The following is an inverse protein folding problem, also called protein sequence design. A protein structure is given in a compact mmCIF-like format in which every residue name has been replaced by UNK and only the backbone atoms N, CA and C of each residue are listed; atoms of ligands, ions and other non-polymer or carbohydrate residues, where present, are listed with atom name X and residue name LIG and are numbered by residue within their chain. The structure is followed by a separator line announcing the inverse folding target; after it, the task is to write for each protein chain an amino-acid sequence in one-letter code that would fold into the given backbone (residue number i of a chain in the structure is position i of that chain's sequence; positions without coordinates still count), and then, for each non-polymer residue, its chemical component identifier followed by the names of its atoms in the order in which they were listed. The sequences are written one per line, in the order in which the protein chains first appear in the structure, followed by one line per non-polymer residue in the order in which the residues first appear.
data_IF_283167157608
#
_entry.id   IF_283167157608
#
_cell.length_a   1.000
_cell.length_b   1.000
_cell.length_c   1.000
_cell.angle_alpha   90.00
_cell.angle_beta   90.00
_cell.angle_gamma   90.00
#
_symmetry.space_group_name_H-M   'P 1'
#
loop_
_entity.id
_entity.type
_entity.pdbx_description
1 polymer ?
#
# COMPACT_ATOMS: atom_id res chain seq x y z
N UNK A 1 -56.00 -0.48 -36.96
CA UNK A 1 -55.25 -1.14 -37.66
C UNK A 1 -53.56 0.35 -37.46
N UNK A 2 -52.45 0.15 -36.35
CA UNK A 2 -51.19 0.75 -36.42
C UNK A 2 -50.63 0.63 -37.69
N UNK A 3 -50.18 1.31 -38.44
CA UNK A 3 -48.94 1.73 -39.63
C UNK A 3 -47.88 1.06 -38.57
N UNK A 4 -46.85 0.42 -38.89
CA UNK A 4 -45.83 0.44 -38.11
C UNK A 4 -45.13 1.68 -39.58
N UNK A 5 -44.17 2.62 -38.92
CA UNK A 5 -43.37 3.67 -39.58
C UNK A 5 -42.62 2.69 -39.96
N UNK A 6 -42.32 2.02 -40.92
CA UNK A 6 -41.25 1.13 -41.84
C UNK A 6 -40.46 2.39 -42.47
N UNK A 7 -39.59 2.91 -41.26
CA UNK A 7 -38.31 3.76 -41.64
C UNK A 7 -37.26 3.02 -41.51
N UNK A 8 -36.81 2.54 -42.41
CA UNK A 8 -35.51 2.02 -42.99
C UNK A 8 -34.99 2.83 -43.56
N UNK A 9 -33.91 2.33 -42.85
CA UNK A 9 -32.40 3.41 -43.51
C UNK A 9 -32.17 3.30 -44.86
N UNK A 10 -32.00 4.64 -44.90
CA UNK A 10 -31.74 4.57 -46.70
C UNK A 10 -30.64 4.07 -47.13
N UNK A 11 -30.07 3.53 -48.11
CA UNK A 11 -28.68 3.07 -48.76
C UNK A 11 -27.70 3.73 -48.29
N UNK A 12 -27.55 5.03 -48.80
CA UNK A 12 -26.78 6.50 -48.51
C UNK A 12 -26.31 6.29 -47.05
N UNK A 13 -27.24 6.54 -46.17
CA UNK A 13 -27.19 6.05 -44.48
C UNK A 13 -26.40 4.81 -43.93
N UNK A 14 -26.89 4.04 -44.69
CA UNK A 14 -26.02 2.52 -44.05
C UNK A 14 -24.79 2.56 -44.59
N UNK A 15 -24.52 3.00 -46.15
CA UNK A 15 -23.14 2.86 -46.44
C UNK A 15 -22.26 4.17 -44.93
N UNK A 16 -22.71 5.04 -45.15
CA UNK A 16 -22.12 6.46 -44.36
C UNK A 16 -21.80 5.61 -42.84
N UNK A 17 -23.07 5.25 -42.76
CA UNK A 17 -22.55 4.59 -40.83
C UNK A 17 -21.83 3.79 -40.86
N UNK A 18 -21.41 2.69 -42.02
CA UNK A 18 -20.66 1.57 -42.28
C UNK A 18 -19.02 1.95 -42.51
N UNK A 19 -19.24 3.48 -42.91
CA UNK A 19 -17.59 4.55 -43.16
C UNK A 19 -16.93 4.67 -42.14
N UNK A 20 -18.15 5.13 -41.28
CA UNK A 20 -18.09 6.08 -40.05
C UNK A 20 -17.58 5.67 -38.96
N UNK A 21 -18.35 4.44 -38.53
CA UNK A 21 -18.58 3.92 -37.29
C UNK A 21 -16.63 3.51 -36.56
N UNK A 22 -16.48 2.40 -38.09
CA UNK A 22 -15.37 2.28 -37.59
C UNK A 22 -13.72 2.86 -36.78
N UNK A 23 -14.07 3.96 -37.93
CA UNK A 23 -13.03 5.30 -37.50
C UNK A 23 -13.18 5.71 -36.48
N UNK A 24 -14.57 6.26 -35.88
CA UNK A 24 -14.60 6.73 -34.33
C UNK A 24 -14.77 5.83 -33.60
N UNK A 25 -14.46 4.53 -33.55
CA UNK A 25 -14.71 3.05 -32.08
C UNK A 25 -12.99 2.67 -32.47
N UNK A 26 -11.82 3.05 -33.27
CA UNK A 26 -10.61 3.15 -33.53
C UNK A 26 -10.13 4.07 -32.94
N UNK A 27 -10.44 5.49 -32.94
CA UNK A 27 -10.25 6.63 -32.13
C UNK A 27 -9.94 6.26 -30.52
N UNK A 28 -11.54 5.54 -30.51
CA UNK A 28 -11.53 5.34 -28.76
C UNK A 28 -10.86 4.79 -28.43
N UNK A 29 -10.50 3.52 -28.86
CA UNK A 29 -9.48 2.19 -28.82
C UNK A 29 -7.52 3.32 -27.65
N UNK A 30 -7.60 4.17 -28.84
CA UNK A 30 -6.31 4.95 -28.60
C UNK A 30 -6.38 5.60 -27.50
N UNK A 31 -7.67 6.46 -26.87
CA UNK A 31 -7.85 7.18 -26.12
C UNK A 31 -8.23 6.56 -24.64
N UNK A 32 -8.61 5.38 -24.55
CA UNK A 32 -8.96 4.53 -23.55
C UNK A 32 -7.29 4.10 -23.28
N UNK A 33 -6.39 3.51 -24.55
CA UNK A 33 -5.10 3.25 -23.66
C UNK A 33 -4.01 4.16 -23.71
N UNK A 34 -4.69 5.81 -23.93
CA UNK A 34 -3.89 6.54 -22.54
C UNK A 34 -4.07 7.14 -21.25
N UNK A 35 -5.79 6.60 -20.86
CA UNK A 35 -6.18 6.63 -19.61
C UNK A 35 -5.45 6.06 -18.55
N UNK A 36 -5.17 4.49 -19.47
CA UNK A 36 -4.59 3.53 -18.68
C UNK A 36 -2.60 3.60 -18.30
N UNK A 37 -2.59 4.58 -18.94
CA UNK A 37 -0.82 5.25 -18.27
C UNK A 37 -1.14 6.07 -17.33
N UNK A 38 -2.08 6.86 -16.79
CA UNK A 38 -1.99 7.89 -16.21
C UNK A 38 -2.18 6.98 -14.55
N UNK A 39 -2.84 6.01 -14.50
CA UNK A 39 -2.79 5.17 -13.10
C UNK A 39 -1.85 4.54 -12.80
N UNK A 40 -0.36 4.77 -13.50
CA UNK A 40 1.06 4.76 -12.95
C UNK A 40 1.42 5.37 -12.13
N UNK A 41 0.92 6.89 -11.80
CA UNK A 41 1.16 7.76 -11.08
C UNK A 41 0.62 7.38 -9.77
N UNK A 42 -0.77 6.49 -9.80
CA UNK A 42 -1.59 6.22 -8.50
C UNK A 42 -1.08 5.33 -7.67
N UNK A 43 -0.66 4.31 -8.19
CA UNK A 43 -0.64 2.95 -7.92
C UNK A 43 1.11 3.29 -7.59
N UNK A 44 1.04 4.00 -6.96
CA UNK A 44 2.94 4.29 -6.73
C UNK A 44 2.37 4.91 -5.12
N UNK A 45 1.38 5.93 -4.87
CA UNK A 45 0.65 6.71 -3.86
C UNK A 45 0.30 5.79 -2.93
N UNK A 46 -0.69 5.02 -3.85
CA UNK A 46 -1.39 3.75 -2.93
C UNK A 46 -0.73 3.01 -2.15
N UNK A 47 0.17 2.51 -2.99
CA UNK A 47 1.19 1.39 -2.53
C UNK A 47 2.19 1.95 -1.31
N UNK A 48 2.33 3.50 -0.90
CA UNK A 48 3.26 3.61 -0.51
C UNK A 48 2.09 3.94 0.76
N UNK A 49 0.94 4.51 1.16
CA UNK A 49 -0.10 5.19 1.84
C UNK A 49 -0.21 3.65 2.29
N UNK A 50 -0.68 1.94 2.09
CA UNK A 50 -0.92 0.77 2.75
C UNK A 50 0.66 0.33 3.27
N UNK A 51 1.44 0.51 2.80
CA UNK A 51 2.43 0.15 3.79
C UNK A 51 2.86 1.18 5.20
N UNK A 52 2.72 2.64 4.75
CA UNK A 52 2.24 3.50 6.32
C UNK A 52 1.30 3.34 7.01
N UNK A 53 -0.14 2.80 6.55
CA UNK A 53 -1.32 2.59 7.22
C UNK A 53 -0.83 1.22 8.25
N UNK A 54 -0.28 0.15 7.29
CA UNK A 54 0.36 -0.85 7.92
C UNK A 54 0.95 -0.94 9.59
N UNK A 55 1.80 0.42 9.19
CA UNK A 55 3.29 0.66 10.14
C UNK A 55 2.10 1.68 11.25
N UNK A 56 1.46 2.44 11.14
CA UNK A 56 0.74 3.37 11.96
C UNK A 56 -0.10 3.09 12.67
N UNK A 57 -0.57 2.08 12.09
CA UNK A 57 -1.77 1.52 13.60
C UNK A 57 -1.63 0.76 14.73
N UNK A 58 -0.77 -0.26 14.32
CA UNK A 58 0.25 -0.79 15.67
C UNK A 58 0.73 0.54 16.39
N UNK A 59 1.45 0.99 15.76
CA UNK A 59 2.52 2.02 16.44
C UNK A 59 1.44 2.65 17.24
N UNK A 60 0.45 3.50 16.70
CA UNK A 60 0.05 4.64 17.65
C UNK A 60 -1.31 3.82 18.81
N UNK A 61 -1.36 2.39 18.80
CA UNK A 61 -1.75 1.64 19.74
C UNK A 61 -0.59 1.43 20.67
N UNK A 62 0.44 0.87 20.08
CA UNK A 62 1.49 0.92 21.26
C UNK A 62 1.92 1.97 22.11
N UNK A 63 2.31 3.19 21.17
CA UNK A 63 2.04 4.63 21.97
C UNK A 63 1.21 5.29 22.69
N UNK A 64 -0.40 4.52 22.62
CA UNK A 64 -1.32 5.28 23.49
C UNK A 64 -1.46 4.48 24.47
N UNK A 65 -0.84 3.19 24.68
CA UNK A 65 -1.08 1.71 25.53
C UNK A 65 0.82 2.29 26.63
N UNK A 66 1.53 3.10 26.15
CA UNK A 66 2.83 3.06 26.49
C UNK A 66 2.80 3.44 27.68
N UNK A 67 3.87 3.42 28.82
CA UNK A 67 4.22 3.49 29.95
C UNK A 67 5.35 4.72 29.79
N UNK A 68 6.39 3.95 28.96
CA UNK A 68 7.32 4.73 28.63
C UNK A 68 8.05 4.50 27.37
N UNK A 69 8.60 4.82 26.69
CA UNK A 69 8.99 4.88 25.35
C UNK A 69 10.66 5.61 25.73
N UNK A 70 11.60 4.56 25.12
CA UNK A 70 12.76 4.88 24.96
C UNK A 70 13.87 4.33 23.75
N UNK A 71 14.97 5.15 23.51
CA UNK A 71 16.06 4.78 22.43
C UNK A 71 16.66 3.82 22.68
N UNK A 72 17.12 3.86 23.96
CA UNK A 72 18.03 3.28 24.67
C UNK A 72 18.13 1.83 24.37
N UNK A 73 18.90 0.89 23.19
CA UNK A 73 18.88 -0.18 23.14
C UNK A 73 19.09 -1.48 24.39
N UNK A 74 19.47 -1.02 25.50
CA UNK A 74 19.51 -1.89 26.57
C UNK A 74 18.35 -2.56 27.24
N UNK A 75 17.51 -1.30 26.80
CA UNK A 75 16.22 -1.26 27.74
C UNK A 75 15.07 -1.82 26.19
N UNK A 76 15.50 -3.08 24.98
CA UNK A 76 15.35 -2.99 24.08
C UNK A 76 14.34 -4.56 24.38
N UNK A 77 13.80 -4.90 23.83
CA UNK A 77 13.24 -6.29 22.81
C UNK A 77 13.41 -7.06 21.82
N UNK A 78 14.18 -7.77 21.84
CA UNK A 78 14.90 -8.24 20.77
C UNK A 78 16.31 -7.99 20.33
N UNK A 79 16.94 -8.32 19.45
CA UNK A 79 18.40 -7.91 18.94
C UNK A 79 18.95 -6.27 19.55
N UNK A 80 20.16 -6.43 20.29
CA UNK A 80 20.24 -4.88 20.94
C UNK A 80 20.21 -3.63 19.90
N UNK A 81 20.08 -3.86 18.24
CA UNK A 81 20.22 -3.13 17.60
C UNK A 81 18.57 -1.96 17.18
N UNK A 82 17.93 -2.11 18.42
CA UNK A 82 16.32 -1.08 17.74
C UNK A 82 16.45 0.28 17.78
N UNK A 83 15.62 0.79 17.10
CA UNK A 83 15.12 1.53 16.76
C UNK A 83 14.78 2.94 17.90
N UNK A 84 13.88 2.10 17.94
CA UNK A 84 12.88 2.78 19.16
C UNK A 84 12.05 0.99 20.05
N UNK A 85 11.97 1.56 21.47
CA UNK A 85 11.63 0.60 22.26
C UNK A 85 10.67 1.15 23.00
N UNK A 86 9.70 0.61 23.86
CA UNK A 86 8.46 1.42 24.00
C UNK A 86 7.48 0.24 25.07
N UNK A 87 7.49 0.57 25.97
CA UNK A 87 7.34 -0.21 27.54
C UNK A 87 5.59 -0.17 27.39
N UNK A 88 5.33 -1.39 27.51
CA UNK A 88 3.63 -1.26 27.67
C UNK A 88 2.94 -2.31 28.75
N UNK A 89 2.19 -1.97 29.40
CA UNK A 89 1.68 -2.94 30.41
C UNK A 89 1.63 -4.11 30.39
N UNK A 90 1.67 -4.56 29.19
CA UNK A 90 1.92 -5.85 28.93
C UNK A 90 2.98 -6.16 28.61
N UNK A 91 3.97 -5.97 28.28
CA UNK A 91 5.49 -6.13 28.06
C UNK A 91 6.49 -5.01 27.24
N UNK A 92 7.36 -5.26 26.13
CA UNK A 92 7.92 -4.17 25.64
C UNK A 92 7.52 -4.76 24.53
N UNK A 93 7.62 -3.73 23.23
CA UNK A 93 7.34 -3.75 21.91
C UNK A 93 8.76 -2.83 21.57
N UNK A 94 9.71 -3.43 20.38
CA UNK A 94 10.56 -2.85 20.26
C UNK A 94 10.53 -2.74 18.49
N UNK A 95 10.99 -1.67 17.80
CA UNK A 95 11.13 -1.64 16.48
C UNK A 95 12.37 -1.59 16.10
N UNK A 96 13.09 -2.37 15.03
CA UNK A 96 14.12 -2.72 14.54
C UNK A 96 14.30 -2.85 13.12
N UNK A 97 15.40 -2.18 12.31
CA UNK A 97 15.46 -2.39 10.96
C UNK A 97 15.97 -3.47 10.99
N UNK A 98 15.71 -4.58 9.84
CA UNK A 98 16.45 -5.76 9.70
C UNK A 98 16.61 -5.44 7.68
N UNK A 99 18.20 -5.93 7.59
CA UNK A 99 18.54 -5.75 6.34
C UNK A 99 17.93 -6.81 5.32
N UNK A 100 17.11 -6.78 4.59
CA UNK A 100 16.90 -7.37 3.57
C UNK A 100 17.24 -7.05 2.17
N UNK A 101 18.65 -7.60 1.62
CA UNK A 101 19.43 -7.30 0.89
C UNK A 101 19.36 -6.19 0.34
N UNK A 102 19.26 -5.07 -0.72
CA UNK A 102 19.57 -3.72 -0.44
C UNK A 102 18.29 -2.62 -0.23
N UNK A 103 17.46 -3.28 0.74
CA UNK A 103 16.43 -2.88 1.27
C UNK A 103 16.32 -2.89 3.37
N UNK A 104 15.64 -2.34 3.89
CA UNK A 104 15.76 -2.80 5.27
C UNK A 104 14.11 -3.04 5.39
N UNK A 105 13.91 -3.88 6.34
CA UNK A 105 12.29 -4.59 6.69
C UNK A 105 12.45 -3.85 8.17
N UNK A 106 11.31 -3.23 8.55
CA UNK A 106 10.79 -2.81 9.50
C UNK A 106 10.26 -3.86 10.23
N UNK A 107 10.64 -4.25 11.64
CA UNK A 107 10.23 -5.85 12.32
C UNK A 107 10.11 -4.91 13.52
N UNK A 108 8.75 -5.28 14.33
CA UNK A 108 8.17 -5.03 15.37
C UNK A 108 8.41 -6.48 15.94
N UNK A 109 9.29 -6.02 17.17
CA UNK A 109 9.33 -7.66 18.17
C UNK A 109 8.42 -6.94 19.60
N UNK A 110 8.24 -8.02 19.83
CA UNK A 110 7.27 -8.31 21.35
C UNK A 110 7.89 -9.07 22.20
N UNK A 111 8.12 -8.30 23.52
CA UNK A 111 8.24 -9.41 24.84
C UNK A 111 7.39 -8.97 25.74
N UNK A 112 6.75 -10.45 25.76
CA UNK A 112 5.84 -10.98 27.27
C UNK A 112 6.63 -9.99 28.56
N UNK A 113 5.76 -9.25 29.40
CA UNK A 113 6.51 -8.91 30.28
C UNK A 113 8.10 -8.11 30.27
N UNK A 114 9.48 -8.51 30.37
CA UNK A 114 10.36 -7.42 30.59
C UNK A 114 11.10 -7.47 29.84
N UNK A 115 12.05 -6.72 29.34
CA UNK A 115 13.04 -6.43 28.09
C UNK A 115 13.98 -7.76 28.03
N UNK A 116 14.08 -8.20 26.75
CA UNK A 116 14.59 -9.95 26.73
C UNK A 116 15.33 -9.79 25.46
N UNK A 117 16.69 -9.96 25.32
CA UNK A 117 16.57 -10.55 23.49
C UNK A 117 16.38 -11.50 22.81
N UNK A 118 15.06 -12.68 23.30
CA UNK A 118 14.44 -13.28 22.62
C UNK A 118 13.28 -12.88 22.56
N UNK A 119 12.60 -12.05 21.06
CA UNK A 119 10.64 -12.22 21.44
C UNK A 119 10.46 -13.10 21.52
N UNK A 120 9.20 -12.73 22.24
CA UNK A 120 8.21 -13.90 22.17
C UNK A 120 7.27 -13.58 20.93
N UNK A 121 7.16 -12.35 20.62
CA UNK A 121 7.03 -12.76 19.00
C UNK A 121 7.46 -11.32 17.55
N UNK A 122 7.76 -11.64 16.66
CA UNK A 122 8.25 -10.99 15.70
C UNK A 122 7.03 -10.42 14.13
N UNK A 123 6.98 -9.47 14.26
CA UNK A 123 5.57 -9.20 13.01
C UNK A 123 6.95 -8.39 12.07
N UNK A 124 6.58 -9.14 10.74
CA UNK A 124 7.11 -7.24 9.87
C UNK A 124 6.08 -6.55 9.51
N UNK A 125 6.39 -5.19 10.09
CA UNK A 125 5.51 -4.29 9.78
C UNK A 125 5.65 -3.47 8.78
N UNK A 126 6.82 -3.41 8.38
CA UNK A 126 6.79 -2.68 6.68
C UNK A 126 7.90 -3.56 5.77
N UNK A 127 8.04 -3.69 4.68
CA UNK A 127 9.11 -4.18 4.10
C UNK A 127 9.66 -3.17 2.83
N UNK A 128 11.19 -3.50 2.48
CA UNK A 128 11.64 -2.55 1.73
C UNK A 128 12.01 -1.44 0.98
N UNK A 129 11.80 -0.92 2.80
CA UNK A 129 12.10 0.56 3.42
C UNK A 129 13.89 0.40 2.07
N UNK A 130 13.89 1.58 1.50
CA UNK A 130 15.19 2.17 0.75
C UNK A 130 15.60 3.28 1.69
N UNK A 131 16.94 3.23 2.44
CA UNK A 131 17.45 4.23 2.98
C UNK A 131 17.51 5.70 1.99
N UNK A 132 17.12 6.42 2.79
CA UNK A 132 17.19 8.07 2.35
C UNK A 132 18.53 8.59 1.86
N UNK A 133 18.84 8.91 0.39
CA UNK A 133 20.47 9.07 0.72
C UNK A 133 20.54 10.55 0.87
#
# INVERSE_FOLDING_TARGET
MRRRDDSGLTLIELILVVLVLPVVVGGMAIFVGGVLQADKSVSGSVSGSASVQSTLQPFFADVQASNAITTDSSLGCGPLAGVLSIEVPSGVVTYALAPDGSTYDLLRYYCAGASTANATSVTAVAKGIRPRA
#
